data_IF_208283279436
#
_entry.id   IF_208283279436
#
_cell.length_a   1.000
_cell.length_b   1.000
_cell.length_c   1.000
_cell.angle_alpha   90.00
_cell.angle_beta   90.00
_cell.angle_gamma   90.00
#
_symmetry.space_group_name_H-M   'P 1'
#
loop_
_entity.id
_entity.type
_entity.pdbx_description
1 polymer ?
#
# COMPACT_ATOMS: atom_id res chain seq x y z
N UNK A 1 0.69 6.47 6.80
CA UNK A 1 0.35 7.95 5.91
C UNK A 1 0.37 7.09 4.42
N UNK A 2 -0.66 6.95 3.63
CA UNK A 2 -1.08 6.65 2.13
C UNK A 2 -0.18 7.35 1.52
N UNK A 3 0.65 7.12 0.50
CA UNK A 3 1.58 7.53 -0.11
C UNK A 3 1.19 7.95 -1.47
N UNK A 4 1.62 9.29 -2.05
CA UNK A 4 0.64 10.18 -3.12
C UNK A 4 0.59 8.71 -4.46
N UNK A 5 1.45 7.64 -4.11
CA UNK A 5 1.40 6.76 -5.46
C UNK A 5 0.40 6.16 -5.32
N UNK A 6 0.26 5.42 -4.27
CA UNK A 6 -1.08 4.87 -3.80
C UNK A 6 -2.78 5.13 -3.80
N UNK A 7 -2.21 6.95 -3.81
CA UNK A 7 -3.70 7.74 -4.04
C UNK A 7 -3.98 7.61 -5.54
N UNK A 8 -2.56 7.59 -6.20
CA UNK A 8 -2.90 7.82 -7.84
C UNK A 8 -3.49 6.43 -8.39
N UNK A 9 -2.38 5.48 -8.01
CA UNK A 9 -3.14 4.22 -8.70
C UNK A 9 -4.25 3.81 -8.17
N UNK A 10 -5.12 4.24 -7.43
CA UNK A 10 -6.48 3.88 -6.64
C UNK A 10 -7.03 4.92 -7.79
N UNK A 11 -6.99 5.89 -7.41
CA UNK A 11 -8.04 7.02 -8.75
C UNK A 11 -8.00 5.95 -10.11
N UNK A 12 -6.80 5.90 -11.03
CA UNK A 12 -6.50 5.00 -11.85
C UNK A 12 -7.25 3.95 -12.47
N UNK A 13 -7.24 2.68 -10.97
CA UNK A 13 -8.32 1.90 -10.70
C UNK A 13 -9.41 1.55 -10.51
N UNK A 14 -9.61 3.46 -10.39
CA UNK A 14 -11.69 3.53 -9.86
C UNK A 14 -11.74 3.93 -11.60
N UNK A 15 -11.26 4.75 -12.29
CA UNK A 15 -11.50 5.07 -13.68
C UNK A 15 -11.27 4.14 -14.47
N UNK A 16 -10.30 2.71 -14.67
CA UNK A 16 -10.08 2.17 -15.60
C UNK A 16 -11.63 0.79 -15.17
N UNK A 17 -12.02 0.70 -13.63
CA UNK A 17 -13.24 -0.32 -13.45
C UNK A 17 -14.59 0.94 -14.08
N UNK A 18 -14.65 2.22 -13.57
CA UNK A 18 -15.91 2.82 -14.50
C UNK A 18 -15.48 2.59 -16.39
N UNK A 19 -14.97 3.29 -16.97
CA UNK A 19 -14.83 2.86 -18.27
C UNK A 19 -15.52 1.36 -18.78
N UNK A 20 -15.01 0.29 -17.36
CA UNK A 20 -15.53 -0.74 -18.11
C UNK A 20 -16.86 -0.68 -17.35
N UNK A 21 -17.50 -0.72 -16.63
CA UNK A 21 -18.63 -0.63 -16.39
C UNK A 21 -19.72 0.30 -17.21
N UNK A 22 -18.68 1.42 -18.02
CA UNK A 22 -19.59 1.72 -19.02
C UNK A 22 -19.59 1.15 -20.02
N UNK A 23 -18.56 0.42 -20.77
CA UNK A 23 -18.95 -0.52 -21.65
C UNK A 23 -20.03 -1.78 -21.52
N UNK A 24 -19.78 -1.92 -20.20
CA UNK A 24 -20.62 -3.14 -20.27
C UNK A 24 -22.38 -2.72 -19.97
N UNK A 25 -22.79 -1.22 -19.76
CA UNK A 25 -23.56 -0.49 -19.82
C UNK A 25 -24.37 -0.41 -21.09
N UNK A 26 -23.55 -0.09 -22.02
CA UNK A 26 -23.73 0.62 -23.57
C UNK A 26 -23.64 -0.60 -24.07
N UNK A 27 -23.00 -1.79 -23.91
CA UNK A 27 -23.33 -3.20 -24.43
C UNK A 27 -24.47 -4.19 -24.02
N UNK A 28 -25.23 -3.97 -22.87
CA UNK A 28 -26.46 -3.99 -22.48
C UNK A 28 -27.49 -2.99 -22.87
N UNK A 29 -27.44 -1.97 -23.48
CA UNK A 29 -28.41 -1.09 -23.72
C UNK A 29 -28.30 -1.60 -25.79
N UNK A 30 -27.46 -1.55 -25.94
CA UNK A 30 -27.34 -2.09 -27.37
C UNK A 30 -28.37 -3.53 -27.81
N UNK A 31 -27.80 -4.12 -26.93
CA UNK A 31 -28.43 -5.66 -26.64
C UNK A 31 -30.08 -5.43 -26.14
N UNK A 32 -30.40 -4.70 -25.73
CA UNK A 32 -31.76 -4.43 -25.02
C UNK A 32 -32.41 -3.71 -26.31
N UNK A 33 -31.82 -2.78 -27.23
CA UNK A 33 -32.67 -2.38 -27.69
C UNK A 33 -32.82 -2.86 -29.28
N UNK A 34 -31.52 -3.81 -29.69
CA UNK A 34 -31.61 -5.37 -30.56
C UNK A 34 -32.84 -5.55 -30.43
N UNK A 35 -33.38 -6.01 -29.03
CA UNK A 35 -34.34 -7.22 -28.40
C UNK A 35 -35.65 -6.34 -28.73
N UNK A 36 -35.79 -5.30 -28.44
CA UNK A 36 -36.72 -4.71 -28.65
C UNK A 36 -37.31 -4.33 -29.85
N UNK A 37 -36.09 -4.54 -31.00
CA UNK A 37 -36.77 -3.76 -32.32
C UNK A 37 -36.82 -5.40 -32.69
N UNK A 38 -35.98 -6.74 -32.13
CA UNK A 38 -36.66 -7.98 -32.80
C UNK A 38 -38.12 -7.71 -32.78
N UNK A 39 -38.36 -7.88 -31.23
CA UNK A 39 -39.72 -7.95 -30.73
C UNK A 39 -40.96 -7.13 -31.61
N UNK A 40 -40.12 -5.90 -31.73
CA UNK A 40 -41.09 -5.44 -32.91
C UNK A 40 -41.54 -5.79 -34.13
N UNK A 41 -40.71 -6.61 -34.89
CA UNK A 41 -40.72 -7.48 -36.04
C UNK A 41 -41.30 -8.64 -36.00
N UNK A 42 -41.12 -9.15 -34.95
CA UNK A 42 -41.83 -10.67 -34.66
C UNK A 42 -43.59 -9.80 -34.32
N UNK A 43 -43.98 -9.64 -33.51
CA UNK A 43 -45.36 -8.77 -33.27
C UNK A 43 -45.80 -8.52 -34.82
N UNK A 44 -44.97 -7.28 -35.44
CA UNK A 44 -45.33 -7.13 -36.90
C UNK A 44 -46.06 -8.49 -38.04
N UNK A 45 -44.96 -9.40 -37.65
CA UNK A 45 -45.26 -10.42 -38.20
C UNK A 45 -46.70 -11.51 -38.16
N UNK A 46 -46.41 -11.69 -36.49
CA UNK A 46 -47.78 -11.81 -36.31
C UNK A 46 -49.30 -11.87 -36.16
N UNK A 47 -49.19 -10.38 -36.58
CA UNK A 47 -50.35 -9.49 -36.51
C UNK A 47 -50.20 -9.51 -38.11
N UNK A 48 -49.78 -10.07 -39.06
CA UNK A 48 -50.09 -10.32 -40.89
C UNK A 48 -50.74 -11.72 -40.79
N UNK A 49 -50.31 -12.83 -39.92
CA UNK A 49 -50.39 -14.23 -39.94
C UNK A 49 -52.06 -14.02 -39.12
N UNK A 50 -51.96 -13.37 -38.17
CA UNK A 50 -53.89 -13.37 -37.76
C UNK A 50 -54.67 -12.25 -38.66
N UNK A 51 -53.97 -11.22 -39.36
CA UNK A 51 -54.96 -10.77 -40.44
C UNK A 51 -55.35 -12.12 -41.50
N UNK A 52 -54.22 -12.75 -42.29
CA UNK A 52 -54.55 -13.19 -42.74
C UNK A 52 -55.39 -14.81 -42.59
N UNK A 53 -55.53 -15.12 -41.69
CA UNK A 53 -56.49 -16.35 -41.06
C UNK A 53 -57.96 -15.16 -41.03
N UNK A 54 -57.79 -14.24 -40.48
CA UNK A 54 -59.39 -13.90 -40.21
C UNK A 54 -59.83 -13.55 -41.55
N UNK A 55 -58.87 -12.70 -42.39
CA UNK A 55 -59.39 -12.81 -43.95
C UNK A 55 -59.91 -13.98 -44.47
N UNK A 56 -59.35 -15.22 -44.44
CA UNK A 56 -59.99 -16.57 -44.86
C UNK A 56 -61.21 -16.79 -44.47
N UNK A 57 -61.47 -16.62 -42.83
CA UNK A 57 -62.90 -17.28 -41.80
C UNK A 57 -63.69 -16.02 -42.54
N UNK A 58 -63.73 -15.15 -42.71
CA UNK A 58 -64.73 -13.91 -43.30
C UNK A 58 -65.05 -14.32 -44.80
N UNK A 59 -64.11 -14.90 -45.46
CA UNK A 59 -64.14 -15.03 -46.86
C UNK A 59 -65.11 -16.50 -47.31
N UNK A 60 -64.94 -17.22 -45.85
CA UNK A 60 -65.71 -18.27 -46.03
C UNK A 60 -67.13 -18.67 -44.94
N UNK A 61 -67.54 -16.92 -44.81
CA UNK A 61 -68.47 -17.03 -44.19
C UNK A 61 -69.00 -17.69 -42.86
N UNK A 62 -68.07 -17.76 -42.03
CA UNK A 62 -67.62 -18.41 -40.87
C UNK A 62 -67.64 -17.82 -39.60
N UNK A 63 -67.74 -16.69 -39.78
CA UNK A 63 -67.74 -15.85 -38.33
C UNK A 63 -69.22 -16.07 -37.64
N UNK A 64 -69.62 -16.29 -36.63
CA UNK A 64 -70.29 -16.73 -35.16
C UNK A 64 -70.08 -15.74 -34.05
N UNK A 65 -70.53 -14.34 -33.41
CA UNK A 65 -70.44 -14.11 -32.52
C UNK A 65 -69.10 -13.77 -31.13
N UNK A 66 -68.89 -15.47 -30.97
CA UNK A 66 -67.56 -16.01 -30.43
C UNK A 66 -66.27 -15.53 -31.01
N UNK A 67 -66.00 -15.20 -32.17
CA UNK A 67 -65.10 -14.79 -32.84
C UNK A 67 -64.83 -13.10 -32.67
N UNK A 68 -66.01 -12.51 -32.35
CA UNK A 68 -65.89 -10.93 -31.70
C UNK A 68 -65.60 -10.78 -30.74
N UNK A 69 -65.84 -11.30 -29.82
CA UNK A 69 -65.84 -11.48 -28.09
C UNK A 69 -63.73 -11.77 -28.03
N UNK A 70 -63.63 -12.77 -28.86
CA UNK A 70 -61.99 -12.93 -28.99
C UNK A 70 -61.16 -11.88 -29.45
N UNK A 71 -61.63 -11.38 -30.37
CA UNK A 71 -60.93 -10.31 -30.91
C UNK A 71 -60.91 -9.07 -30.14
N UNK A 72 -61.88 -8.61 -29.91
CA UNK A 72 -62.12 -7.52 -28.45
C UNK A 72 -61.47 -7.41 -27.64
N UNK A 73 -61.21 -8.96 -26.77
CA UNK A 73 -60.15 -9.02 -26.21
C UNK A 73 -58.95 -9.04 -26.15
N UNK A 74 -58.33 -9.71 -27.93
CA UNK A 74 -56.95 -9.62 -28.20
C UNK A 74 -56.46 -8.31 -28.07
N UNK A 75 -57.51 -7.21 -29.04
CA UNK A 75 -57.36 -5.68 -29.21
C UNK A 75 -57.01 -5.17 -27.93
N UNK A 76 -57.70 -4.89 -27.41
CA UNK A 76 -57.61 -4.92 -25.71
C UNK A 76 -55.67 -5.35 -25.38
N UNK A 77 -55.92 -6.43 -25.15
CA UNK A 77 -54.50 -6.83 -24.67
C UNK A 77 -53.48 -6.10 -25.36
N UNK A 78 -53.88 -5.97 -26.90
CA UNK A 78 -52.44 -5.10 -27.53
C UNK A 78 -52.25 -4.08 -27.13
N UNK A 79 -53.13 -3.44 -27.07
CA UNK A 79 -53.61 -1.44 -26.40
C UNK A 79 -52.94 -1.79 -25.14
N UNK A 80 -53.23 -2.63 -24.43
CA UNK A 80 -52.48 -2.46 -22.77
C UNK A 80 -51.07 -2.80 -23.19
N UNK A 81 -50.54 -3.72 -23.85
CA UNK A 81 -49.05 -4.98 -24.03
C UNK A 81 -48.50 -2.65 -24.59
N UNK A 82 -49.14 -1.86 -25.56
CA UNK A 82 -48.45 -0.82 -26.07
C UNK A 82 -48.35 -0.26 -25.28
N UNK A 83 -49.34 0.27 -24.50
CA UNK A 83 -49.11 1.44 -23.43
C UNK A 83 -47.75 1.06 -22.09
N UNK A 84 -48.04 -0.05 -22.14
CA UNK A 84 -46.80 -0.80 -21.35
C UNK A 84 -45.10 -0.89 -21.87
N UNK A 85 -45.21 -0.71 -23.41
CA UNK A 85 -44.13 -0.72 -24.00
C UNK A 85 -43.69 1.21 -24.16
N UNK A 86 -44.72 1.73 -24.43
CA UNK A 86 -44.51 2.90 -24.66
C UNK A 86 -43.87 4.20 -23.15
N UNK A 87 -44.55 3.40 -22.09
CA UNK A 87 -44.11 3.63 -20.63
C UNK A 87 -42.63 2.94 -20.58
N UNK A 88 -42.53 1.82 -20.47
CA UNK A 88 -40.44 1.77 -20.20
C UNK A 88 -40.10 1.94 -21.60
N UNK A 89 -40.18 2.49 -22.68
CA UNK A 89 -39.37 3.42 -23.93
C UNK A 89 -38.94 4.37 -23.11
N UNK A 90 -40.30 5.50 -22.10
CA UNK A 90 -40.12 6.86 -21.57
C UNK A 90 -39.11 6.92 -20.76
N UNK A 91 -39.60 5.35 -19.78
CA UNK A 91 -38.64 5.18 -18.41
C UNK A 91 -37.09 4.82 -19.01
N UNK A 92 -36.99 4.01 -20.25
CA UNK A 92 -35.50 4.07 -20.48
C UNK A 92 -34.99 5.05 -21.37
N UNK A 93 -35.50 6.26 -21.47
CA UNK A 93 -35.21 7.72 -21.96
C UNK A 93 -34.82 8.39 -20.93
N UNK A 94 -35.53 8.28 -19.83
CA UNK A 94 -35.15 8.96 -18.76
C UNK A 94 -34.15 8.49 -18.03
N UNK A 95 -33.93 7.41 -17.86
CA UNK A 95 -32.93 6.82 -17.23
C UNK A 95 -31.54 7.31 -18.06
N UNK A 96 -31.75 7.25 -19.38
CA UNK A 96 -30.35 7.48 -20.11
C UNK A 96 -30.15 9.04 -19.74
N UNK A 97 -31.29 9.61 -20.04
CA UNK A 97 -30.70 11.55 -19.73
C UNK A 97 -29.96 11.65 -18.00
N UNK A 98 -30.37 10.77 -17.00
CA UNK A 98 -30.04 10.88 -15.81
C UNK A 98 -28.78 9.90 -16.08
N UNK A 99 -28.17 9.34 -16.70
CA UNK A 99 -26.87 8.48 -16.97
C UNK A 99 -26.18 9.84 -16.88
N UNK A 100 -26.52 10.77 -18.34
CA UNK A 100 -25.54 11.48 -19.42
C UNK A 100 -25.31 12.67 -18.19
N UNK A 101 -26.49 13.00 -17.70
CA UNK A 101 -26.06 13.85 -16.21
C UNK A 101 -25.25 13.57 -15.41
N UNK A 102 -25.12 12.39 -14.80
CA UNK A 102 -24.32 11.54 -13.82
C UNK A 102 -22.69 11.94 -14.47
N UNK A 103 -23.09 11.31 -15.76
CA UNK A 103 -21.45 11.43 -16.35
C UNK A 103 -21.06 12.72 -16.66
N UNK A 104 -21.47 13.58 -16.84
CA UNK A 104 -21.21 14.82 -16.82
C UNK A 104 -21.04 15.85 -15.27
N UNK A 105 -21.55 15.44 -14.59
CA UNK A 105 -21.06 15.75 -13.12
C UNK A 105 -20.10 15.43 -12.64
N UNK A 106 -19.62 13.93 -12.66
CA UNK A 106 -18.74 12.60 -12.60
C UNK A 106 -17.28 13.16 -13.37
N UNK A 107 -17.62 13.49 -14.39
CA UNK A 107 -16.56 14.62 -14.89
C UNK A 107 -15.91 15.56 -14.69
N UNK A 108 -16.54 16.48 -14.60
CA UNK A 108 -16.47 18.06 -13.59
C UNK A 108 -16.13 17.68 -12.50
N UNK A 109 -16.09 16.82 -11.45
CA UNK A 109 -15.84 16.58 -10.29
C UNK A 109 -14.57 15.95 -10.33
N UNK A 110 -13.94 15.00 -11.22
CA UNK A 110 -12.96 14.78 -11.72
C UNK A 110 -11.89 15.22 -11.76
N UNK A 111 -12.09 16.89 -13.28
CA UNK A 111 -11.73 17.81 -13.13
C UNK A 111 -10.81 18.58 -12.14
N UNK A 112 -12.43 18.99 -11.07
CA UNK A 112 -11.82 20.05 -9.98
C UNK A 112 -11.04 19.12 -8.83
N UNK A 113 -11.14 17.83 -8.83
CA UNK A 113 -10.03 16.74 -8.27
C UNK A 113 -8.57 17.00 -8.56
N UNK A 114 -8.51 16.80 -9.90
CA UNK A 114 -7.10 17.06 -10.39
C UNK A 114 -6.43 18.75 -10.07
N UNK A 115 -7.29 19.58 -10.54
CA UNK A 115 -6.76 20.60 -10.22
C UNK A 115 -6.80 21.02 -9.33
N UNK A 116 -7.51 20.45 -8.29
CA UNK A 116 -6.98 20.38 -6.53
C UNK A 116 -5.71 19.99 -6.19
N UNK A 117 -5.43 18.66 -6.63
CA UNK A 117 -4.21 17.90 -6.45
C UNK A 117 -3.14 19.07 -6.90
N UNK A 118 -3.59 19.63 -8.30
CA UNK A 118 -2.06 20.36 -8.99
C UNK A 118 -1.50 21.26 -7.90
N UNK A 119 -2.34 21.77 -7.96
CA UNK A 119 -2.88 23.19 -6.57
C UNK A 119 -2.15 23.03 -5.29
N UNK A 120 -1.99 21.82 -5.12
CA UNK A 120 -1.88 21.32 -3.47
C UNK A 120 -0.23 20.83 -4.17
N UNK A 121 0.22 20.07 -4.86
CA UNK A 121 1.69 19.69 -5.34
C UNK A 121 2.50 20.96 -5.94
N UNK A 122 1.71 21.97 -6.53
CA UNK A 122 2.48 23.11 -6.71
C UNK A 122 2.53 24.22 -5.46
N UNK A 123 1.49 24.13 -4.32
CA UNK A 123 1.81 25.35 -3.22
C UNK A 123 3.07 24.44 -2.43
N UNK A 124 3.14 22.77 -2.75
CA UNK A 124 4.23 22.37 -1.78
C UNK A 124 5.66 22.34 -1.98
N UNK A 125 5.49 22.54 -3.68
CA UNK A 125 7.08 22.66 -4.33
C UNK A 125 7.37 24.22 -3.86
N UNK A 126 6.93 25.33 -3.79
CA UNK A 126 6.99 25.87 -3.47
C UNK A 126 7.36 26.58 -2.04
N UNK A 127 6.75 25.79 -1.00
CA UNK A 127 7.28 26.06 0.58
C UNK A 127 8.33 25.21 0.75
N UNK A 128 8.30 24.06 -0.32
CA UNK A 128 9.97 23.24 -0.10
C UNK A 128 11.15 24.23 -0.66
N UNK A 129 10.95 24.76 -1.50
CA UNK A 129 11.99 26.14 -1.89
C UNK A 129 12.12 27.33 -1.03
N UNK A 130 10.71 27.78 -0.41
CA UNK A 130 11.29 29.33 0.31
C UNK A 130 12.36 28.60 1.59
N UNK A 131 11.21 26.91 2.21
CA UNK A 131 12.14 26.55 2.94
C UNK A 131 13.49 26.26 2.85
N UNK A 132 13.67 25.90 1.70
CA UNK A 132 15.49 25.68 1.03
C UNK A 132 15.93 26.87 1.28
N UNK A 133 15.57 27.31 0.64
CA UNK A 133 15.76 29.03 0.63
C UNK A 133 15.91 29.78 2.05
N UNK A 134 15.51 29.49 3.27
CA UNK A 134 15.80 29.89 4.13
C UNK A 134 16.90 29.65 4.83
N UNK A 135 17.52 30.80 5.29
CA UNK A 135 18.83 30.90 6.26
C UNK A 135 18.53 30.13 7.38
N UNK A 136 17.89 30.05 8.13
CA UNK A 136 17.71 29.36 9.52
C UNK A 136 17.34 27.53 8.94
N UNK A 137 17.35 27.09 7.90
CA UNK A 137 17.10 25.83 7.13
C UNK A 137 18.49 25.63 7.35
N UNK A 138 19.24 26.15 6.07
CA UNK A 138 20.33 25.84 5.91
C UNK A 138 21.03 25.54 6.91
N UNK A 139 21.62 26.59 7.62
CA UNK A 139 22.20 26.33 9.07
C UNK A 139 21.59 25.46 9.81
N UNK A 140 20.24 24.99 10.18
CA UNK A 140 19.67 23.43 10.91
C UNK A 140 20.69 22.35 10.31
N UNK A 141 20.00 22.63 8.83
CA UNK A 141 20.32 21.28 8.23
C UNK A 141 21.99 20.91 8.23
N UNK A 142 22.50 21.87 7.84
CA UNK A 142 24.47 21.57 7.76
C UNK A 142 25.15 21.55 9.24
N UNK A 143 24.49 21.87 10.13
CA UNK A 143 24.14 21.91 11.45
C UNK A 143 23.75 19.94 11.83
N UNK A 144 22.80 19.51 11.67
CA UNK A 144 22.78 18.40 11.18
C UNK A 144 22.99 17.25 10.86
N UNK A 145 23.76 18.08 9.55
CA UNK A 145 24.56 17.17 8.94
C UNK A 145 26.10 16.92 9.16
N UNK A 146 26.51 18.10 9.92
CA UNK A 146 27.79 17.51 11.02
C UNK A 146 28.07 16.84 12.24
N UNK A 147 26.64 17.14 12.96
CA UNK A 147 26.30 16.01 14.20
C UNK A 147 26.38 14.81 13.56
N UNK A 148 25.49 14.60 12.14
CA UNK A 148 25.43 13.10 11.79
C UNK A 148 26.52 12.16 11.58
N UNK A 149 27.72 13.56 10.65
CA UNK A 149 28.84 12.83 10.42
C UNK A 149 29.95 12.61 11.33
N UNK A 150 29.72 13.59 13.10
CA UNK A 150 30.30 13.07 14.01
C UNK A 150 29.78 12.03 14.61
N UNK A 151 28.22 11.71 14.66
CA UNK A 151 28.40 10.31 15.46
C UNK A 151 28.46 9.34 14.83
N UNK A 152 28.29 9.26 13.44
CA UNK A 152 28.88 7.89 12.08
C UNK A 152 30.17 7.50 12.29
N UNK A 153 31.15 9.02 12.76
CA UNK A 153 32.79 8.76 12.97
C UNK A 153 33.04 8.49 14.23
N UNK A 154 32.26 8.82 15.17
CA UNK A 154 32.09 7.87 16.57
C UNK A 154 31.69 6.65 16.48
N UNK A 155 30.55 5.98 16.04
CA UNK A 155 30.19 4.64 16.08
C UNK A 155 31.17 3.80 15.12
N UNK A 156 31.90 4.48 14.11
CA UNK A 156 32.95 3.34 13.39
C UNK A 156 33.91 3.65 14.24
N UNK A 157 34.58 4.50 14.81
CA UNK A 157 35.65 4.53 15.85
C UNK A 157 35.33 3.37 17.06
N UNK A 158 34.35 3.64 17.53
CA UNK A 158 34.20 2.55 18.43
C UNK A 158 33.96 1.42 18.77
N UNK A 159 33.11 1.09 17.03
CA UNK A 159 33.58 -0.64 16.62
C UNK A 159 34.91 -0.70 16.16
N UNK A 160 36.07 0.48 15.34
CA UNK A 160 37.30 -0.17 15.57
C UNK A 160 37.93 -0.33 16.69
N UNK A 161 37.69 0.27 17.73
CA UNK A 161 38.25 0.49 18.95
C UNK A 161 37.82 -1.29 19.61
N UNK A 162 36.41 -1.66 19.26
CA UNK A 162 35.81 -2.90 20.19
C UNK A 162 37.05 -3.98 19.28
N UNK A 163 37.19 -3.81 18.19
CA UNK A 163 37.77 -4.94 17.13
C UNK A 163 39.25 -4.89 17.70
N UNK A 164 40.10 -4.37 17.79
CA UNK A 164 41.11 -3.89 17.96
C UNK A 164 41.63 -4.38 19.54
N UNK A 165 40.74 -4.25 20.51
CA UNK A 165 40.73 -4.84 21.90
C UNK A 165 40.08 -6.55 21.79
N UNK A 166 39.61 -7.19 20.79
CA UNK A 166 39.16 -8.27 21.07
C UNK A 166 40.35 -8.76 19.91
N UNK A 167 40.95 -8.59 19.19
CA UNK A 167 42.35 -8.83 18.75
C UNK A 167 43.41 -8.70 19.76
N UNK A 168 43.42 -7.58 20.60
CA UNK A 168 44.44 -7.71 21.98
C UNK A 168 44.08 -8.46 22.98
N UNK A 169 43.06 -9.25 23.32
CA UNK A 169 42.46 -10.14 23.89
C UNK A 169 42.65 -11.95 23.34
N UNK A 170 42.91 -11.51 22.43
CA UNK A 170 42.99 -13.15 22.05
C UNK A 170 44.37 -13.98 22.27
N UNK A 171 45.77 -13.24 22.68
CA UNK A 171 46.72 -13.55 23.54
C UNK A 171 46.59 -14.16 24.81
N UNK A 172 45.85 -13.35 25.04
CA UNK A 172 45.74 -13.44 26.78
C UNK A 172 44.77 -15.00 27.03
N UNK A 173 43.44 -14.61 26.05
CA UNK A 173 42.69 -15.52 26.15
C UNK A 173 42.83 -17.20 25.68
N UNK A 174 44.03 -16.96 24.85
CA UNK A 174 44.14 -18.48 24.75
C UNK A 174 45.54 -18.93 25.36
N UNK A 175 45.84 -18.06 26.73
CA UNK A 175 46.49 -18.60 27.62
C UNK A 175 46.20 -19.61 28.56
N UNK A 176 45.81 -20.40 29.19
CA UNK A 176 45.15 -21.26 30.47
C UNK A 176 45.75 -20.94 31.53
N UNK A 177 47.01 -20.50 31.33
CA UNK A 177 47.76 -20.53 32.99
C UNK A 177 47.47 -19.29 33.32
N UNK A 178 47.29 -18.09 32.55
CA UNK A 178 47.03 -16.63 32.91
C UNK A 178 45.33 -16.55 32.98
N UNK A 179 44.74 -17.53 32.41
CA UNK A 179 43.14 -17.05 32.72
C UNK A 179 43.37 -18.11 34.24
N UNK A 180 43.97 -19.05 34.98
CA UNK A 180 43.40 -19.75 35.33
C UNK A 180 44.36 -18.43 37.40
N UNK A 181 45.42 -18.17 36.70
CA UNK A 181 46.20 -17.11 38.08
C UNK A 181 44.61 -15.86 37.75
N UNK A 182 44.35 -15.34 36.91
CA UNK A 182 43.42 -14.56 36.86
C UNK A 182 42.10 -14.62 37.53
N UNK A 183 41.38 -15.94 37.44
CA UNK A 183 40.35 -16.71 37.77
C UNK A 183 40.59 -16.56 40.05
N UNK A 184 41.31 -16.64 39.83
CA UNK A 184 41.57 -17.14 41.11
C UNK A 184 41.85 -15.55 42.09
N UNK A 185 41.81 -14.81 41.36
CA UNK A 185 42.02 -13.26 42.08
C UNK A 185 43.62 -13.01 42.68
N UNK A 186 44.80 -13.54 41.63
CA UNK A 186 46.22 -13.75 42.35
C UNK A 186 46.58 -12.19 42.40
N UNK A 187 47.41 -11.94 43.26
CA UNK A 187 47.27 -10.20 43.38
C UNK A 187 46.35 -9.69 43.83
N UNK A 188 45.27 -9.82 44.44
CA UNK A 188 44.50 -9.09 44.87
C UNK A 188 43.96 -9.78 46.28
N UNK A 189 43.06 -8.31 47.28
CA UNK A 189 42.49 -9.02 48.39
C UNK A 189 41.72 -10.05 47.96
N UNK A 190 40.72 -10.76 46.84
CA UNK A 190 40.52 -11.81 47.14
C UNK A 190 41.05 -13.17 47.24
N UNK A 191 42.26 -12.81 46.81
CA UNK A 191 42.86 -14.41 46.50
C UNK A 191 43.00 -14.98 47.87
N UNK A 192 42.27 -16.10 48.29
CA UNK A 192 42.82 -16.59 49.19
C UNK A 192 43.15 -18.47 49.10
N UNK A 193 44.51 -18.66 48.88
CA UNK A 193 45.05 -20.23 49.03
C UNK A 193 46.25 -20.47 49.94
N UNK A 194 46.08 -21.45 50.42
CA UNK A 194 47.09 -22.42 51.16
C UNK A 194 48.72 -21.99 50.82
N UNK A 195 49.47 -22.29 51.27
CA UNK A 195 50.99 -22.04 51.41
C UNK A 195 51.74 -22.44 50.00
N UNK A 196 51.14 -23.74 50.05
CA UNK A 196 51.66 -24.39 48.99
C UNK A 196 51.38 -24.38 47.78
N UNK A 197 49.99 -24.05 47.64
CA UNK A 197 49.03 -23.34 46.36
C UNK A 197 49.73 -21.92 45.81
N UNK A 198 50.00 -20.89 46.83
CA UNK A 198 50.47 -19.42 46.68
C UNK A 198 51.67 -20.00 46.36
N UNK A 199 52.95 -21.03 46.78
CA UNK A 199 54.35 -21.02 45.79
C UNK A 199 54.42 -21.61 44.74
N UNK A 200 53.67 -22.19 44.43
CA UNK A 200 53.24 -22.81 43.01
C UNK A 200 52.70 -21.81 41.87
N UNK A 201 51.64 -20.88 42.69
CA UNK A 201 50.94 -19.55 42.00
C UNK A 201 51.94 -18.41 41.81
N UNK A 202 53.06 -18.45 42.45
CA UNK A 202 54.25 -17.33 42.24
C UNK A 202 54.81 -17.67 41.47
N UNK A 203 55.69 -19.36 41.75
CA UNK A 203 56.75 -19.37 40.32
C UNK A 203 55.39 -19.38 38.55
N UNK A 204 54.68 -19.78 38.65
CA UNK A 204 54.01 -19.19 37.21
C UNK A 204 53.30 -18.07 36.83
N UNK A 205 53.43 -17.56 38.00
CA UNK A 205 53.10 -15.95 37.96
C UNK A 205 54.55 -15.26 37.18
N UNK A 206 55.77 -15.66 37.58
CA UNK A 206 56.87 -15.48 37.65
C UNK A 206 56.66 -16.08 36.22
N UNK A 207 56.80 -16.99 35.62
CA UNK A 207 57.21 -17.94 33.82
C UNK A 207 56.56 -16.90 33.45
N UNK A 208 55.53 -16.54 33.91
CA UNK A 208 54.21 -16.23 32.71
C UNK A 208 54.39 -14.59 32.44
N UNK A 209 55.19 -13.97 33.63
CA UNK A 209 55.07 -12.32 33.83
C UNK A 209 53.65 -11.62 34.00
N UNK A 210 52.92 -12.39 34.63
CA UNK A 210 51.49 -12.47 35.15
C UNK A 210 50.95 -11.05 35.61
N UNK A 211 52.23 -10.65 36.46
CA UNK A 211 52.01 -8.78 36.93
C UNK A 211 51.94 -7.79 36.44
N UNK A 212 52.49 -7.86 34.78
CA UNK A 212 53.01 -6.70 33.92
C UNK A 212 51.96 -7.03 33.01
N UNK A 213 51.32 -8.45 32.52
CA UNK A 213 50.65 -9.12 31.66
C UNK A 213 48.87 -8.74 32.48
N UNK A 214 48.66 -8.34 33.96
CA UNK A 214 47.44 -8.26 34.40
C UNK A 214 46.75 -6.98 34.23
N UNK A 215 48.20 -5.54 34.21
CA UNK A 215 48.20 -4.36 34.26
C UNK A 215 47.48 -4.43 33.22
N UNK A 216 48.51 -4.76 32.19
CA UNK A 216 47.72 -4.15 30.64
C UNK A 216 46.44 -4.55 30.36
N UNK A 217 46.01 -6.49 30.83
CA UNK A 217 44.58 -6.89 30.28
C UNK A 217 43.91 -5.92 30.86
N UNK A 218 43.93 -5.41 32.56
CA UNK A 218 43.38 -5.11 32.94
C UNK A 218 42.90 -3.38 32.28
N UNK A 219 43.86 -2.79 31.84
CA UNK A 219 44.06 -1.70 31.17
C UNK A 219 43.41 -1.83 30.23
N UNK A 220 43.04 -2.91 29.16
CA UNK A 220 42.37 -3.13 27.84
C UNK A 220 41.00 -3.62 28.39
N UNK A 221 40.34 -4.17 29.61
CA UNK A 221 39.21 -4.26 29.92
C UNK A 221 38.78 -3.02 30.70
N UNK A 222 38.99 -1.92 30.70
CA UNK A 222 38.64 -0.28 31.25
C UNK A 222 38.51 0.35 30.08
N UNK A 223 39.11 0.13 28.99
CA UNK A 223 39.07 1.88 28.28
C UNK A 223 37.48 1.12 27.29
N UNK A 224 37.08 0.32 27.07
CA UNK A 224 35.80 0.29 26.26
C UNK A 224 34.77 0.38 27.32
N UNK A 225 34.67 0.99 28.45
CA UNK A 225 33.75 1.61 29.37
C UNK A 225 33.54 2.60 29.38
N UNK A 226 34.66 3.74 29.37
CA UNK A 226 35.30 5.04 29.27
C UNK A 226 35.23 5.46 27.81
N UNK A 227 35.00 5.17 26.80
CA UNK A 227 34.63 5.07 25.48
C UNK A 227 33.27 5.19 25.18
N UNK A 228 32.38 4.46 26.06
CA UNK A 228 31.24 4.64 25.82
C UNK A 228 30.39 5.89 26.92
N UNK A 229 31.30 6.12 27.53
CA UNK A 229 30.27 7.11 28.61
C UNK A 229 30.69 8.40 27.77
N UNK A 230 31.85 8.36 27.65
CA UNK A 230 32.29 10.00 26.61
C UNK A 230 31.56 10.29 24.80
N UNK A 231 30.58 8.81 24.26
CA UNK A 231 30.33 8.26 23.10
C UNK A 231 28.59 9.62 23.62
N UNK A 232 28.10 9.46 24.66
CA UNK A 232 26.98 10.00 25.39
C UNK A 232 26.69 11.33 25.37
N UNK A 233 27.95 12.00 25.38
CA UNK A 233 27.74 13.85 25.29
C UNK A 233 27.92 14.45 24.06
#
# INVERSE_FOLDING_TARGET
>A
MWTGRQAFERIENAIVSLHRQENELDSALASATAEAERLRRERSEAFRELARIKLDEITAKRLVEDLDAAEARAVRLLERRRSELDQVAADRQAALAALEQAEAERSAAAAALEAAIDAVDDLRAKVAEEIQSSEEWQQAKAAYESARKIAGAADAKAAQSEQELAEKRKPYDEDPLFFYLWSIGYLTPRYKAGPFARFMDGLTAKHIGFADARLNYAMLIQIPERLREHARL
#
